data_IF_709859578873
#
_entry.id   IF_709859578873
#
_cell.length_a   1.000
_cell.length_b   1.000
_cell.length_c   1.000
_cell.angle_alpha   90.00
_cell.angle_beta   90.00
_cell.angle_gamma   90.00
#
_symmetry.space_group_name_H-M   'P 1'
#
loop_
_entity.id
_entity.type
_entity.pdbx_description
1 polymer ?
#
# COMPACT_ATOMS: atom_id res chain seq x y z
N UNK A 1 63.89 -22.51 16.70
CA UNK A 1 63.33 -22.22 15.39
C UNK A 1 62.52 -20.94 15.64
N UNK A 2 62.80 -20.09 14.98
CA UNK A 2 61.66 -18.81 14.60
C UNK A 2 60.55 -18.91 13.93
N UNK A 3 59.36 -19.30 13.74
CA UNK A 3 58.19 -19.31 12.72
C UNK A 3 57.19 -18.00 12.80
N UNK A 4 57.94 -17.71 11.38
CA UNK A 4 57.30 -16.29 11.33
C UNK A 4 56.04 -15.87 10.87
N UNK A 5 55.56 -15.05 11.50
CA UNK A 5 53.91 -14.73 11.70
C UNK A 5 53.78 -13.58 10.57
N UNK A 6 53.56 -13.98 8.93
CA UNK A 6 53.28 -13.73 8.26
C UNK A 6 51.48 -13.52 7.51
N UNK A 7 51.64 -12.10 7.91
CA UNK A 7 49.78 -11.46 7.04
C UNK A 7 48.63 -12.62 6.38
N UNK A 8 48.03 -12.82 8.20
CA UNK A 8 46.93 -13.55 7.68
C UNK A 8 45.50 -12.52 7.74
N UNK A 9 45.97 -11.16 8.14
CA UNK A 9 44.90 -9.72 8.51
C UNK A 9 44.63 -9.52 7.59
N UNK A 10 45.02 -9.26 6.54
CA UNK A 10 44.48 -8.49 4.99
C UNK A 10 43.68 -8.73 4.19
N UNK A 11 43.35 -10.34 4.18
CA UNK A 11 42.88 -10.75 3.13
C UNK A 11 41.11 -11.10 3.84
N UNK A 12 40.95 -11.20 5.00
CA UNK A 12 39.38 -10.81 5.90
C UNK A 12 38.97 -9.59 5.34
N UNK A 13 39.17 -8.44 5.18
CA UNK A 13 39.28 -7.62 5.01
C UNK A 13 38.44 -7.06 3.67
N UNK A 14 39.19 -7.58 2.77
CA UNK A 14 38.93 -7.89 1.42
C UNK A 14 38.06 -8.13 0.65
N UNK A 15 37.54 -9.49 1.35
CA UNK A 15 36.25 -10.33 1.79
C UNK A 15 35.24 -10.23 2.31
N UNK A 16 35.07 -9.55 2.90
CA UNK A 16 33.85 -8.58 3.62
C UNK A 16 32.77 -8.04 2.91
N UNK A 17 33.12 -6.87 1.84
CA UNK A 17 32.31 -6.56 1.10
C UNK A 17 31.59 -7.52 -0.05
N UNK A 18 32.21 -8.46 -0.41
CA UNK A 18 31.67 -9.54 -1.89
C UNK A 18 30.88 -10.47 -0.68
N UNK A 19 31.48 -10.91 0.75
CA UNK A 19 30.12 -11.64 1.41
C UNK A 19 29.05 -11.14 1.62
N UNK A 20 28.87 -9.90 1.75
CA UNK A 20 27.75 -9.10 2.29
C UNK A 20 27.18 -8.80 0.57
N UNK A 21 27.80 -8.31 0.20
CA UNK A 21 26.94 -8.74 -1.52
C UNK A 21 26.39 -9.65 -1.91
N UNK A 22 27.02 -10.67 -1.32
CA UNK A 22 26.80 -11.98 -2.38
C UNK A 22 25.31 -12.61 -1.10
N UNK A 23 25.44 -12.01 0.49
CA UNK A 23 24.35 -12.13 1.05
C UNK A 23 22.88 -12.19 0.32
N UNK A 24 23.10 -10.59 0.12
CA UNK A 24 22.16 -9.48 -0.56
C UNK A 24 21.78 -10.63 -1.72
N UNK A 25 22.95 -10.68 -2.48
CA UNK A 25 22.30 -11.42 -3.97
C UNK A 25 21.92 -12.89 -4.10
N UNK A 26 21.97 -13.85 -3.03
CA UNK A 26 21.60 -14.96 -2.64
C UNK A 26 20.47 -15.06 -2.03
N UNK A 27 19.98 -14.43 -1.08
CA UNK A 27 18.88 -14.53 0.16
C UNK A 27 18.25 -13.85 0.19
N UNK A 28 18.64 -12.62 0.07
CA UNK A 28 17.67 -11.27 0.10
C UNK A 28 17.25 -11.25 -1.30
N UNK A 29 17.95 -11.08 -2.70
CA UNK A 29 17.61 -10.96 -4.08
C UNK A 29 16.34 -11.96 -4.49
N UNK A 30 16.51 -13.27 -4.12
CA UNK A 30 15.98 -14.26 -4.78
C UNK A 30 14.23 -14.21 -4.36
N UNK A 31 13.67 -13.63 -2.61
CA UNK A 31 12.72 -13.41 -2.44
C UNK A 31 12.06 -12.26 -2.54
N UNK A 32 13.01 -11.02 -2.55
CA UNK A 32 12.84 -9.54 -2.85
C UNK A 32 13.47 -8.92 -4.11
N UNK A 33 13.20 -9.04 -4.89
CA UNK A 33 14.37 -8.95 -6.05
C UNK A 33 14.66 -7.28 -5.69
N UNK A 34 15.74 -7.21 -6.23
CA UNK A 34 16.41 -5.88 -6.05
C UNK A 34 15.40 -4.32 -6.82
N UNK A 35 14.45 -4.76 -7.20
CA UNK A 35 13.37 -3.83 -8.03
C UNK A 35 12.48 -3.30 -7.03
N UNK A 36 12.05 -4.47 -6.42
CA UNK A 36 10.76 -4.45 -5.51
C UNK A 36 10.82 -4.40 -4.04
N UNK A 37 11.25 -3.89 -3.45
CA UNK A 37 11.74 -3.35 -2.11
C UNK A 37 11.26 -1.51 -2.53
N UNK A 38 12.44 -1.05 -3.25
CA UNK A 38 11.74 0.34 -3.78
C UNK A 38 10.79 0.42 -3.88
N UNK A 39 9.66 0.04 -4.47
CA UNK A 39 8.53 -0.01 -5.15
C UNK A 39 7.52 0.62 -3.98
N UNK A 40 7.55 -0.23 -2.45
CA UNK A 40 7.16 0.01 -1.87
C UNK A 40 7.13 1.08 -0.61
N UNK A 41 8.34 1.05 -0.73
CA UNK A 41 9.01 2.24 0.46
C UNK A 41 8.41 3.44 0.08
N UNK A 42 7.82 3.78 -0.95
CA UNK A 42 7.69 5.42 -1.18
C UNK A 42 5.91 5.44 -1.54
N UNK A 43 5.05 4.32 -0.65
CA UNK A 43 3.85 4.27 -0.87
C UNK A 43 3.10 4.98 0.39
N UNK A 44 2.38 6.02 0.07
CA UNK A 44 1.55 6.74 1.44
C UNK A 44 1.15 5.41 2.28
N UNK A 45 1.05 6.19 3.74
CA UNK A 45 -0.09 5.11 4.62
C UNK A 45 -1.03 5.04 4.36
N UNK A 46 -2.11 4.21 4.75
CA UNK A 46 -3.64 3.90 4.60
C UNK A 46 -4.17 5.10 4.79
N UNK A 47 -5.29 5.19 3.76
CA UNK A 47 -6.39 6.59 4.29
C UNK A 47 -7.24 6.17 5.80
N UNK A 48 -6.49 7.61 6.20
CA UNK A 48 -7.08 6.98 7.61
C UNK A 48 -6.44 8.70 8.56
N UNK A 49 -7.76 8.97 9.45
CA UNK A 49 -7.89 10.22 9.71
C UNK A 49 -8.45 10.29 11.11
N UNK A 50 -8.85 10.96 11.65
CA UNK A 50 -9.98 10.95 12.81
C UNK A 50 -11.56 10.69 12.55
N UNK A 51 -12.26 9.79 12.91
CA UNK A 51 -13.65 9.42 12.69
C UNK A 51 -14.23 9.87 12.89
N UNK A 52 -14.93 10.72 11.60
CA UNK A 52 -16.14 12.05 11.91
C UNK A 52 -17.27 11.40 12.25
N UNK A 53 -18.36 11.87 13.09
CA UNK A 53 -19.37 11.98 13.33
C UNK A 53 -20.38 12.28 12.03
N UNK A 54 -21.29 11.93 11.85
CA UNK A 54 -22.19 12.02 10.42
C UNK A 54 -22.12 14.17 10.37
N UNK A 55 -22.57 15.03 11.61
CA UNK A 55 -22.68 16.31 11.59
C UNK A 55 -21.05 16.93 11.24
N UNK A 56 -19.76 16.01 12.15
CA UNK A 56 -18.83 16.54 11.68
C UNK A 56 -18.40 16.50 10.19
N UNK A 57 -18.40 15.36 9.67
CA UNK A 57 -18.31 14.53 8.05
C UNK A 57 -19.42 15.68 7.18
N UNK A 58 -20.80 16.30 7.42
CA UNK A 58 -21.56 17.53 7.08
C UNK A 58 -20.10 18.64 6.94
N UNK A 59 -19.78 19.48 8.41
CA UNK A 59 -19.14 20.40 8.23
C UNK A 59 -17.32 20.12 7.38
N UNK A 60 -17.32 18.96 7.13
CA UNK A 60 -16.16 19.24 6.52
C UNK A 60 -16.32 19.34 5.20
N UNK A 61 -17.33 18.18 4.71
CA UNK A 61 -17.80 18.58 3.31
C UNK A 61 -17.97 20.03 2.78
N UNK A 62 -18.23 20.86 4.14
CA UNK A 62 -18.61 22.78 3.75
C UNK A 62 -17.22 23.39 3.44
N UNK A 63 -16.40 22.30 4.38
CA UNK A 63 -14.91 23.01 4.75
C UNK A 63 -14.03 22.59 3.49
N UNK A 64 -13.96 21.12 2.64
CA UNK A 64 -13.18 21.10 2.22
C UNK A 64 -13.91 22.10 0.28
N UNK A 65 -15.29 21.58 0.24
CA UNK A 65 -15.96 22.78 -0.88
C UNK A 65 -15.18 23.62 -0.95
N UNK A 66 -15.48 24.84 0.13
CA UNK A 66 -14.82 26.32 -0.31
C UNK A 66 -13.02 25.95 -0.66
N UNK A 67 -12.42 25.26 -0.58
CA UNK A 67 -11.01 24.69 -0.65
C UNK A 67 -11.18 24.21 -2.14
N UNK A 68 -11.78 23.55 -2.66
CA UNK A 68 -11.93 23.22 -4.26
C UNK A 68 -11.81 24.46 -5.33
N UNK A 69 -10.63 24.23 -5.76
CA UNK A 69 -10.50 25.22 -7.41
C UNK A 69 -10.36 24.56 -8.19
N UNK A 70 -11.01 25.06 -9.08
CA UNK A 70 -11.49 23.47 -10.46
C UNK A 70 -11.05 24.03 -11.05
N UNK A 71 -10.22 22.62 -12.39
CA UNK A 71 -10.10 23.39 -13.58
C UNK A 71 -10.70 22.37 -14.40
N UNK A 72 -11.05 22.78 -15.90
CA UNK A 72 -12.46 22.09 -17.01
C UNK A 72 -11.42 21.61 -18.14
N UNK A 73 -11.71 20.60 -18.48
CA UNK A 73 -11.94 19.88 -19.61
C UNK A 73 -9.85 19.50 -19.97
N UNK A 74 -9.80 19.06 -19.31
CA UNK A 74 -8.13 17.87 -19.09
C UNK A 74 -8.13 16.91 -19.47
N UNK A 75 -7.04 16.01 -19.93
CA UNK A 75 -7.06 14.91 -20.52
C UNK A 75 -6.28 13.80 -19.65
N UNK A 76 -6.42 13.97 -18.53
CA UNK A 76 -5.51 12.95 -17.55
C UNK A 76 -6.19 11.85 -17.03
N UNK A 77 -5.76 10.78 -18.03
CA UNK A 77 -6.57 9.06 -17.45
C UNK A 77 -5.50 9.03 -15.98
N UNK A 78 -4.97 9.36 -15.17
CA UNK A 78 -4.58 8.73 -13.93
C UNK A 78 -4.86 8.14 -13.26
N UNK A 79 -6.30 7.81 -12.97
CA UNK A 79 -7.10 7.13 -12.43
C UNK A 79 -7.36 5.49 -12.74
N UNK A 80 -6.79 5.44 -14.16
CA UNK A 80 -7.13 4.05 -14.81
C UNK A 80 -5.80 3.33 -14.92
N UNK A 81 -4.81 4.15 -15.02
CA UNK A 81 -3.14 3.86 -14.64
C UNK A 81 -3.17 3.53 -13.46
N UNK A 82 -3.87 4.08 -12.23
CA UNK A 82 -3.26 3.80 -11.21
C UNK A 82 -4.44 2.61 -10.66
N UNK A 83 -5.55 2.76 -10.97
CA UNK A 83 -6.07 1.05 -10.90
C UNK A 83 -5.46 0.21 -11.30
N UNK A 84 -5.02 -0.06 -12.22
CA UNK A 84 -4.33 -1.05 -12.73
C UNK A 84 -2.64 -1.23 -12.22
N UNK A 85 -2.52 -0.23 -11.32
CA UNK A 85 -1.06 -0.34 -10.61
C UNK A 85 -2.04 -1.13 -9.58
N UNK A 86 -3.06 -0.45 -9.02
CA UNK A 86 -3.69 -1.25 -7.32
C UNK A 86 -3.73 -2.53 -7.69
N UNK A 87 -4.75 -2.75 -8.82
CA UNK A 87 -4.26 -4.57 -9.16
C UNK A 87 -2.75 -5.13 -9.20
N UNK A 88 -2.14 -4.58 -9.84
CA UNK A 88 -0.77 -5.19 -9.73
C UNK A 88 -0.16 -5.31 -8.61
N UNK A 89 -0.27 -4.67 -7.91
CA UNK A 89 0.51 -4.88 -6.25
C UNK A 89 -0.21 -5.89 -5.05
N UNK A 90 -1.59 -5.62 -5.78
CA UNK A 90 -2.90 -6.31 -4.93
C UNK A 90 -2.89 -7.85 -5.46
N UNK A 91 -2.33 -8.50 -6.51
CA UNK A 91 -1.74 -9.56 -6.69
C UNK A 91 -0.63 -10.11 -6.51
N UNK A 92 0.81 -9.38 -6.43
CA UNK A 92 1.97 -9.55 -5.89
C UNK A 92 1.45 -10.22 -4.46
N UNK A 93 1.13 -9.29 -3.72
CA UNK A 93 0.74 -9.69 -2.24
C UNK A 93 0.07 -11.10 -2.00
N UNK A 94 -0.94 -10.65 -2.90
CA UNK A 94 -1.69 -12.10 -2.88
C UNK A 94 -1.01 -13.42 -3.08
N UNK A 95 0.15 -13.64 -3.88
CA UNK A 95 0.90 -14.70 -4.34
C UNK A 95 1.98 -14.89 -3.20
N UNK A 96 2.64 -13.50 -2.84
CA UNK A 96 3.58 -13.98 -1.39
C UNK A 96 2.61 -14.37 -0.16
N UNK A 97 1.29 -14.03 -0.08
CA UNK A 97 0.82 -14.56 1.41
C UNK A 97 0.12 -15.78 0.63
N UNK A 98 0.12 -16.40 -0.24
CA UNK A 98 -0.42 -17.47 -0.54
C UNK A 98 0.64 -18.81 -0.43
N UNK A 99 1.80 -18.25 -1.06
CA UNK A 99 3.36 -19.26 -0.90
C UNK A 99 3.25 -19.34 0.96
N UNK A 100 3.46 -18.48 1.48
CA UNK A 100 3.87 -18.48 2.94
C UNK A 100 2.49 -19.40 3.44
N UNK A 101 1.46 -19.57 3.37
CA UNK A 101 0.06 -19.96 4.15
C UNK A 101 0.84 -21.64 3.51
N UNK A 102 1.18 -22.10 2.62
CA UNK A 102 1.70 -23.63 1.69
C UNK A 102 2.69 -23.77 2.75
N UNK A 103 3.87 -22.84 3.21
CA UNK A 103 4.59 -23.38 4.15
C UNK A 103 4.06 -23.68 5.71
N UNK A 104 2.81 -23.89 5.92
CA UNK A 104 2.15 -24.12 7.35
C UNK A 104 3.14 -22.33 8.47
N UNK A 105 3.32 -21.54 7.49
CA UNK A 105 3.62 -20.26 8.62
C UNK A 105 2.70 -19.79 9.07
N UNK A 106 2.62 -19.42 10.43
CA UNK A 106 1.42 -18.29 11.17
C UNK A 106 1.49 -17.13 10.64
N UNK A 107 0.50 -17.20 9.63
CA UNK A 107 0.37 -15.81 8.83
C UNK A 107 -0.73 -14.96 9.68
N UNK A 108 -1.31 -13.96 9.63
CA UNK A 108 -1.92 -13.00 10.59
C UNK A 108 -3.20 -13.34 9.85
N UNK A 109 -4.33 -13.18 10.99
CA UNK A 109 -5.47 -12.99 10.58
C UNK A 109 -6.08 -12.08 8.99
N UNK A 110 -5.86 -11.50 9.48
CA UNK A 110 -5.72 -10.16 8.00
C UNK A 110 -5.41 -10.69 6.71
N UNK A 111 -4.03 -10.92 6.76
CA UNK A 111 -3.49 -12.08 5.65
C UNK A 111 -4.36 -13.35 5.39
N UNK A 112 -5.08 -14.16 6.09
CA UNK A 112 -6.00 -15.37 6.27
C UNK A 112 -6.68 -14.14 5.23
N UNK A 113 -7.33 -13.62 5.75
CA UNK A 113 -8.74 -12.80 5.42
C UNK A 113 -8.67 -12.41 3.76
N UNK A 114 -7.50 -11.84 3.48
CA UNK A 114 -7.36 -11.11 2.43
C UNK A 114 -6.72 -12.16 1.09
N UNK A 115 -6.48 -13.21 1.43
CA UNK A 115 -6.17 -14.23 0.43
C UNK A 115 -8.13 -14.99 0.96
N UNK A 116 -8.47 -15.52 1.46
CA UNK A 116 -10.19 -15.68 1.03
C UNK A 116 -10.70 -15.29 0.48
N UNK A 117 -10.70 -13.82 0.39
CA UNK A 117 -11.71 -12.97 0.02
C UNK A 117 -11.13 -12.62 -1.68
N UNK A 118 -9.74 -12.30 -2.25
CA UNK A 118 -9.12 -12.17 -2.58
C UNK A 118 -10.04 -12.18 -4.37
N UNK A 119 -10.95 -13.07 -4.09
CA UNK A 119 -11.29 -12.96 -5.99
C UNK A 119 -13.08 -11.78 -5.94
N UNK A 120 -13.46 -11.26 -4.36
CA UNK A 120 -14.05 -10.19 -4.37
C UNK A 120 -13.77 -9.20 -4.84
N UNK A 121 -12.20 -9.03 -4.15
CA UNK A 121 -11.49 -7.72 -4.71
C UNK A 121 -11.31 -8.24 -6.48
N UNK A 122 -10.87 -8.92 -6.41
CA UNK A 122 -10.76 -9.21 -8.36
C UNK A 122 -11.77 -9.05 -9.00
N UNK A 123 -13.17 -8.74 -8.57
CA UNK A 123 -14.51 -8.50 -9.01
C UNK A 123 -14.53 -6.96 -8.72
N UNK A 124 -14.36 -6.45 -8.09
CA UNK A 124 -14.08 -4.97 -7.58
C UNK A 124 -13.12 -4.35 -8.41
N UNK A 125 -12.04 -4.39 -8.55
CA UNK A 125 -11.23 -4.31 -9.45
C UNK A 125 -11.61 -3.97 -11.27
N UNK A 126 -12.69 -5.75 -11.71
CA UNK A 126 -12.72 -5.90 -13.02
C UNK A 126 -13.99 -4.10 -12.82
N UNK A 127 -15.19 -4.67 -11.76
CA UNK A 127 -16.17 -3.70 -12.31
C UNK A 127 -15.63 -2.18 -12.05
N UNK A 128 -14.70 -1.98 -11.92
CA UNK A 128 -14.48 -0.45 -11.67
C UNK A 128 -13.65 0.04 -12.97
N UNK A 129 -13.02 -0.97 -13.67
CA UNK A 129 -12.37 -0.64 -14.95
C UNK A 129 -13.64 -0.57 -16.35
N UNK A 130 -14.32 -1.48 -15.97
CA UNK A 130 -15.99 -1.48 -16.64
C UNK A 130 -16.62 -0.14 -16.48
N UNK A 131 -16.77 0.13 -15.20
CA UNK A 131 -17.28 1.51 -14.78
C UNK A 131 -16.83 2.41 -15.05
N UNK A 132 -15.50 2.81 -15.21
CA UNK A 132 -15.09 4.09 -15.65
C UNK A 132 -14.18 3.97 -17.20
N UNK A 133 -14.76 3.76 -18.15
CA UNK A 133 -14.25 4.27 -19.44
C UNK A 133 -13.48 4.75 -19.41
N UNK A 134 -12.50 4.25 -20.40
CA UNK A 134 -11.98 5.86 -20.98
C UNK A 134 -12.40 6.95 -21.45
N UNK A 135 -12.04 8.26 -21.59
CA UNK A 135 -12.54 9.38 -21.27
C UNK A 135 -13.23 10.08 -20.60
N UNK A 136 -13.87 8.80 -19.32
CA UNK A 136 -14.92 9.30 -18.90
C UNK A 136 -14.39 10.66 -17.77
N UNK A 137 -13.43 10.08 -17.21
CA UNK A 137 -12.61 11.26 -15.82
C UNK A 137 -12.54 12.21 -16.73
N UNK A 138 -11.96 12.71 -17.99
CA UNK A 138 -12.07 13.53 -18.69
C UNK A 138 -13.01 14.81 -18.58
N UNK A 139 -14.24 14.12 -18.38
CA UNK A 139 -15.23 15.35 -18.35
C UNK A 139 -16.17 15.45 -17.06
N UNK A 140 -14.76 15.02 -16.48
CA UNK A 140 -14.81 15.47 -14.41
C UNK A 140 -14.47 16.71 -13.94
N UNK A 141 -14.82 17.81 -13.02
CA UNK A 141 -13.93 18.72 -12.56
C UNK A 141 -12.90 18.35 -12.18
N UNK A 142 -11.88 18.43 -12.25
CA UNK A 142 -10.35 18.52 -11.40
C UNK A 142 -10.13 19.36 -10.37
N UNK A 143 -9.16 18.85 -9.49
CA UNK A 143 -8.95 20.14 -8.74
C UNK A 143 -7.33 20.65 -9.48
N UNK A 144 -7.30 22.11 -9.13
CA UNK A 144 -6.09 22.66 -9.41
C UNK A 144 -4.71 22.57 -8.71
N UNK A 145 -5.10 22.39 -7.39
CA UNK A 145 -4.39 22.22 -7.04
C UNK A 145 -4.21 21.17 -5.13
N UNK A 146 -3.07 21.10 -4.66
CA UNK A 146 -3.38 20.15 -3.71
C UNK A 146 -2.52 18.92 -4.01
N UNK A 147 -2.45 17.88 -3.15
CA UNK A 147 -1.89 16.28 -2.92
C UNK A 147 -2.57 15.55 -4.26
N UNK A 148 -4.36 16.03 -4.25
CA UNK A 148 -4.60 15.40 -5.90
C UNK A 148 -4.98 16.28 -6.66
N UNK A 149 -4.04 17.25 -7.04
CA UNK A 149 -4.04 18.02 -7.94
C UNK A 149 -4.49 16.91 -9.17
N UNK A 150 -5.18 17.85 -10.36
CA UNK A 150 -5.08 16.84 -11.72
C UNK A 150 -6.25 15.52 -11.24
N UNK A 151 -6.74 15.62 -10.52
CA UNK A 151 -7.98 14.14 -10.08
C UNK A 151 -8.96 14.85 -9.71
N UNK A 152 -10.18 14.12 -10.25
CA UNK A 152 -11.16 14.73 -10.42
C UNK A 152 -11.30 14.74 -8.78
N UNK A 153 -12.56 16.30 -8.53
CA UNK A 153 -12.85 16.54 -7.06
C UNK A 153 -13.67 15.76 -6.29
N UNK A 154 -14.80 15.02 -7.13
CA UNK A 154 -15.22 13.62 -6.91
C UNK A 154 -14.57 12.27 -6.25
N UNK A 155 -13.15 12.52 -6.70
CA UNK A 155 -12.61 11.58 -6.22
C UNK A 155 -11.63 11.76 -4.46
N UNK A 156 -11.38 13.10 -4.50
CA UNK A 156 -10.91 13.80 -3.40
C UNK A 156 -11.91 13.46 -2.16
N UNK A 157 -13.47 13.93 -2.66
CA UNK A 157 -14.55 13.61 -1.92
C UNK A 157 -14.72 11.90 -1.24
N UNK A 158 -14.10 11.39 -2.63
CA UNK A 158 -14.56 9.94 -2.00
C UNK A 158 -13.48 9.39 -0.87
N UNK A 159 -12.03 9.56 -0.83
CA UNK A 159 -11.01 10.38 0.02
C UNK A 159 -11.49 10.27 1.35
N UNK A 160 -11.49 11.55 1.45
CA UNK A 160 -12.16 12.35 2.50
C UNK A 160 -13.21 11.43 3.24
N UNK A 161 -14.59 11.00 2.86
CA UNK A 161 -15.03 9.67 3.48
C UNK A 161 -14.46 9.03 3.67
N UNK A 162 -13.53 8.12 3.06
CA UNK A 162 -12.93 6.76 3.29
C UNK A 162 -12.13 6.34 4.60
N UNK A 163 -10.98 8.43 4.09
CA UNK A 163 -10.37 8.77 5.57
C UNK A 163 -11.03 8.88 6.95
N UNK A 164 -12.25 9.14 7.17
CA UNK A 164 -12.74 10.00 8.22
C UNK A 164 -14.05 8.75 8.47
N UNK A 165 -14.12 7.58 8.00
CA UNK A 165 -14.64 6.28 8.22
C UNK A 165 -14.11 5.50 8.63
N UNK A 166 -13.10 4.94 8.18
CA UNK A 166 -12.47 3.87 8.49
C UNK A 166 -12.38 3.09 7.70
N UNK A 167 -12.86 3.50 6.03
CA UNK A 167 -13.50 2.55 5.08
C UNK A 167 -14.59 2.37 5.29
N UNK A 168 -15.52 2.37 6.34
CA UNK A 168 -17.11 2.34 6.94
C UNK A 168 -17.95 3.12 5.76
N UNK A 169 -18.47 2.72 4.78
CA UNK A 169 -19.07 3.19 4.26
C UNK A 169 -20.34 3.75 3.98
N UNK A 170 -21.24 4.41 4.54
CA UNK A 170 -22.72 4.24 5.26
C UNK A 170 -23.39 5.65 4.12
N UNK A 171 -24.94 5.11 3.82
CA UNK A 171 -25.12 5.43 3.03
C UNK A 171 -26.38 6.97 3.42
N UNK A 172 -26.21 7.29 4.92
CA UNK A 172 -26.50 8.27 5.42
C UNK A 172 -25.94 9.07 5.63
N UNK A 173 -24.42 8.96 6.10
CA UNK A 173 -23.13 9.75 6.09
C UNK A 173 -22.66 10.48 4.69
N UNK A 174 -22.94 9.70 3.78
CA UNK A 174 -22.62 9.84 2.44
C UNK A 174 -23.90 10.56 2.28
N UNK A 175 -24.97 10.55 1.92
CA UNK A 175 -25.76 11.45 1.49
C UNK A 175 -25.68 13.06 2.16
N UNK A 176 -25.38 12.78 3.52
CA UNK A 176 -25.45 14.18 4.36
C UNK A 176 -24.15 14.66 3.81
N UNK A 177 -22.93 14.13 3.68
CA UNK A 177 -21.65 14.85 2.97
C UNK A 177 -21.72 15.67 1.71
N UNK A 178 -22.54 14.50 0.76
CA UNK A 178 -22.92 15.08 -0.82
C UNK A 178 -23.85 16.31 -0.80
N UNK A 179 -24.71 16.34 -0.02
CA UNK A 179 -25.54 17.25 0.31
C UNK A 179 -25.10 18.81 0.99
N UNK A 180 -24.30 18.75 2.00
CA UNK A 180 -23.38 19.59 2.89
C UNK A 180 -22.62 20.18 1.89
N UNK A 181 -22.08 19.48 0.70
CA UNK A 181 -21.00 19.95 0.01
C UNK A 181 -21.70 20.63 -1.13
N UNK A 182 -23.01 20.04 -1.49
CA UNK A 182 -23.51 20.64 -2.64
C UNK A 182 -23.87 22.38 -1.86
N UNK A 183 -23.92 22.57 -1.17
CA UNK A 183 -24.10 24.03 -0.39
C UNK A 183 -23.82 24.87 -1.25
N UNK A 184 -22.26 24.66 -1.10
CA UNK A 184 -21.13 25.74 -1.43
C UNK A 184 -21.26 25.33 -3.04
N UNK A 185 -21.04 23.70 -3.71
CA UNK A 185 -20.61 23.81 -5.17
C UNK A 185 -21.11 22.53 -6.11
N UNK A 186 -22.34 22.62 -6.71
CA UNK A 186 -23.04 22.06 -7.34
C UNK A 186 -22.26 21.05 -8.46
N UNK A 187 -22.65 19.41 -7.55
CA UNK A 187 -22.04 18.57 -8.75
C UNK A 187 -23.47 18.47 -9.93
N UNK A 188 -22.71 18.78 -11.10
CA UNK A 188 -23.30 18.08 -12.73
C UNK A 188 -24.04 16.77 -11.78
N UNK A 189 -25.12 15.73 -12.99
CA UNK A 189 -25.06 14.67 -12.92
C UNK A 189 -23.90 13.63 -12.99
N UNK A 190 -23.67 14.14 -14.03
CA UNK A 190 -22.23 13.33 -14.51
C UNK A 190 -21.43 13.02 -12.95
N UNK A 191 -21.24 14.14 -12.07
CA UNK A 191 -20.03 14.31 -10.92
C UNK A 191 -21.49 12.94 -10.23
N UNK A 192 -22.42 13.06 -9.64
CA UNK A 192 -23.36 12.28 -8.74
C UNK A 192 -23.18 10.65 -9.00
N UNK A 193 -23.11 10.15 -10.38
CA UNK A 193 -22.75 9.34 -11.25
C UNK A 193 -21.51 8.59 -10.65
N UNK A 194 -20.57 9.56 -11.08
CA UNK A 194 -19.30 8.92 -10.24
C UNK A 194 -18.51 9.10 -8.75
N UNK A 195 -19.65 9.56 -7.91
CA UNK A 195 -19.27 9.24 -6.52
C UNK A 195 -18.86 7.50 -6.12
N UNK A 196 -19.81 6.89 -7.03
CA UNK A 196 -19.90 5.64 -6.62
C UNK A 196 -18.75 4.87 -7.32
N UNK A 197 -18.43 5.39 -8.26
CA UNK A 197 -17.07 4.56 -9.09
C UNK A 197 -15.72 4.90 -8.55
N UNK A 198 -15.91 6.66 -7.95
CA UNK A 198 -14.97 6.69 -7.04
C UNK A 198 -14.76 6.42 -5.40
N UNK A 199 -15.90 6.47 -4.94
CA UNK A 199 -15.57 5.22 -3.62
C UNK A 199 -15.27 3.99 -3.90
N UNK A 200 -15.59 3.18 -4.94
CA UNK A 200 -14.67 2.03 -5.18
C UNK A 200 -13.39 2.26 -5.58
N UNK A 201 -12.90 2.98 -6.15
CA UNK A 201 -11.48 3.38 -6.63
C UNK A 201 -10.96 3.62 -5.28
N UNK A 202 -11.47 4.95 -4.56
CA UNK A 202 -10.67 4.92 -3.02
C UNK A 202 -10.36 3.80 -2.11
N UNK A 203 -11.62 3.18 -2.06
CA UNK A 203 -11.51 1.48 -1.60
C UNK A 203 -10.34 0.91 -1.60
N UNK A 204 -10.44 0.80 -3.26
CA UNK A 204 -8.96 -0.35 -3.71
C UNK A 204 -7.59 0.31 -3.52
N UNK A 205 -7.53 1.74 -3.17
CA UNK A 205 -6.69 2.78 -3.32
C UNK A 205 -6.24 2.26 -1.90
N UNK A 206 -6.86 2.40 -0.66
CA UNK A 206 -6.78 2.18 0.59
C UNK A 206 -6.21 0.56 0.81
N UNK A 207 -7.43 -0.36 0.03
CA UNK A 207 -7.02 -1.94 0.58
C UNK A 207 -5.86 -2.52 -0.05
N UNK A 208 -5.06 -1.97 -1.18
CA UNK A 208 -3.52 -1.74 -1.75
C UNK A 208 -2.91 -1.86 -0.78
N UNK A 209 -2.86 -0.34 -0.07
CA UNK A 209 -2.26 0.13 1.05
C UNK A 209 -2.11 -0.69 2.35
N UNK A 210 -3.21 -1.23 2.52
CA UNK A 210 -3.22 -2.29 3.80
C UNK A 210 -2.64 -3.45 3.61
N UNK A 211 -2.83 -4.34 1.99
CA UNK A 211 -2.00 -4.72 2.09
C UNK A 211 -0.48 -4.89 1.95
N UNK A 212 -0.15 -4.06 1.29
CA UNK A 212 1.83 -3.87 1.64
C UNK A 212 2.12 -4.02 2.87
N UNK A 213 1.00 -3.07 4.16
CA UNK A 213 1.58 -3.11 5.37
C UNK A 213 1.41 -4.82 5.89
N UNK A 214 0.45 -5.29 5.64
CA UNK A 214 0.18 -6.99 5.74
C UNK A 214 1.29 -7.89 5.11
N UNK A 215 2.29 -7.25 3.84
CA UNK A 215 3.67 -8.33 3.20
C UNK A 215 4.73 -7.55 4.34
N UNK A 216 5.00 -6.09 4.29
CA UNK A 216 6.10 -6.19 5.27
C UNK A 216 5.96 -6.71 6.45
N UNK A 217 4.96 -6.66 7.38
CA UNK A 217 4.45 -7.19 8.42
C UNK A 217 5.09 -8.85 8.65
N UNK A 218 4.57 -9.67 7.35
CA UNK A 218 5.42 -10.74 7.22
C UNK A 218 6.53 -11.46 6.70
N UNK A 219 7.26 -10.33 5.98
CA UNK A 219 8.58 -10.56 5.50
C UNK A 219 9.59 -9.85 6.32
N UNK A 220 9.21 -8.90 7.69
CA UNK A 220 9.59 -8.85 9.05
C UNK A 220 9.79 -9.88 9.86
N UNK A 221 8.80 -10.57 10.07
CA UNK A 221 8.25 -11.59 10.75
C UNK A 221 9.23 -12.92 10.30
N UNK A 222 9.08 -13.31 8.87
CA UNK A 222 9.88 -14.11 8.24
C UNK A 222 11.27 -14.17 8.15
N UNK A 223 11.78 -12.73 8.43
CA UNK A 223 13.18 -12.96 8.57
C UNK A 223 13.37 -12.50 10.61
N UNK A 224 13.07 -12.42 11.04
CA UNK A 224 13.24 -12.30 12.55
C UNK A 224 13.16 -14.21 12.69
N UNK A 225 12.20 -14.99 12.22
CA UNK A 225 12.47 -16.21 12.33
C UNK A 225 13.69 -16.82 11.96
N UNK A 226 14.02 -16.27 10.78
CA UNK A 226 15.11 -16.97 10.08
C UNK A 226 16.27 -16.65 11.36
N UNK A 227 16.33 -15.42 12.14
CA UNK A 227 17.51 -14.87 12.68
C UNK A 227 17.56 -15.84 13.74
N UNK A 228 15.99 -16.05 14.13
CA UNK A 228 16.31 -16.86 15.30
C UNK A 228 16.86 -17.98 15.40
N UNK A 229 16.21 -18.91 14.34
CA UNK A 229 16.89 -20.16 14.06
C UNK A 229 18.65 -20.66 13.74
N UNK A 230 18.47 -19.22 13.10
CA UNK A 230 20.04 -19.64 13.32
C UNK A 230 21.31 -18.88 14.62
N UNK A 231 20.47 -18.19 15.10
CA UNK A 231 20.89 -17.83 16.42
C UNK A 231 21.21 -19.41 17.70
N UNK A 232 19.95 -19.85 17.20
CA UNK A 232 20.00 -21.23 17.88
C UNK A 232 20.58 -22.15 17.78
N UNK A 233 20.54 -22.64 16.35
CA UNK A 233 21.76 -23.48 15.42
C UNK A 233 23.66 -22.99 16.20
N UNK A 234 23.65 -21.76 16.39
CA UNK A 234 25.06 -21.24 16.52
C UNK A 234 24.84 -21.41 17.82
N UNK A 235 24.26 -21.35 18.84
CA UNK A 235 24.07 -21.31 19.75
C UNK A 235 24.37 -22.58 20.28
N UNK A 236 23.37 -23.84 19.70
CA UNK A 236 24.01 -25.39 19.65
C UNK A 236 24.93 -25.93 19.61
N UNK A 237 25.76 -25.14 18.13
CA UNK A 237 27.13 -25.55 17.87
C UNK A 237 28.12 -24.96 17.87
N UNK A 238 28.34 -23.46 18.52
CA UNK A 238 29.24 -22.97 18.91
C UNK A 238 28.92 -21.83 19.94
N UNK A 239 28.66 -21.49 21.12
CA UNK A 239 28.09 -20.25 21.73
C UNK A 239 29.36 -19.49 21.97
N UNK A 240 30.43 -19.65 21.41
CA UNK A 240 31.46 -17.99 21.42
C UNK A 240 30.93 -17.59 20.17
N UNK A 241 30.60 -18.00 19.19
CA UNK A 241 30.05 -17.34 17.73
C UNK A 241 28.91 -16.30 17.88
N UNK A 242 28.35 -16.39 19.17
CA UNK A 242 26.94 -15.92 19.26
C UNK A 242 26.63 -14.23 18.82
N UNK A 243 28.12 -13.14 19.63
CA UNK A 243 28.15 -12.21 19.46
C UNK A 243 28.45 -11.63 18.18
N UNK A 244 28.99 -12.51 17.41
CA UNK A 244 29.05 -12.09 15.84
C UNK A 244 28.02 -12.06 14.71
N UNK A 245 27.11 -13.30 15.43
CA UNK A 245 25.58 -12.99 14.54
C UNK A 245 24.48 -12.04 15.18
N UNK A 246 25.02 -11.20 16.06
CA UNK A 246 23.98 -10.37 16.58
C UNK A 246 24.04 -8.60 15.84
N UNK A 247 25.79 -8.51 15.60
CA UNK A 247 26.44 -7.85 15.31
C UNK A 247 26.92 -7.16 13.82
N UNK A 248 26.33 -8.32 13.27
CA UNK A 248 26.22 -8.06 11.78
C UNK A 248 24.72 -8.17 11.06
#
# INVERSE_FOLDING_TARGET
MKVNWGNKKTDFIELLPQAIAKLKKNIIDPFLGENNTLSYINERAPLRAEIFTREKLEQHAITIAKRHELVYNQTSEQLLERLADNEHILLEVYALLSENLKEDNRISPAAEWLVDNFYLIEEQIYTGKKHLPKGYSKTLPRLLKGELADLPRVYDMAVEIISHSDGHVDIDKLTGFVNAYQTIDKLKLGGLWAITIMLRLGLIENLRRLSILIAEEITNRSLANRWADEMIEVSEKDPKNLVLVIAD
#
